data_IF_937513041053
#
_entry.id   IF_937513041053
#
_cell.length_a   1.000
_cell.length_b   1.000
_cell.length_c   1.000
_cell.angle_alpha   90.00
_cell.angle_beta   90.00
_cell.angle_gamma   90.00
#
_symmetry.space_group_name_H-M   'P 1'
#
loop_
_entity.id
_entity.type
_entity.pdbx_description
1 polymer ?
#
# COMPACT_ATOMS: atom_id res chain seq x y z
N UNK A 1 11.48 -54.08 12.71
CA UNK A 1 11.52 -56.15 11.86
C UNK A 1 11.38 -55.04 10.42
N UNK A 2 11.87 -55.64 9.43
CA UNK A 2 12.51 -55.20 7.75
C UNK A 2 10.76 -54.80 7.54
N UNK A 3 9.66 -55.72 7.58
CA UNK A 3 8.47 -54.77 7.36
C UNK A 3 8.29 -53.73 7.72
N UNK A 4 8.81 -53.08 8.80
CA UNK A 4 8.10 -51.76 9.42
C UNK A 4 8.83 -50.80 8.69
N UNK A 5 10.17 -50.93 8.48
CA UNK A 5 11.17 -50.01 7.93
C UNK A 5 10.32 -49.73 6.30
N UNK A 6 10.11 -50.99 5.72
CA UNK A 6 9.53 -50.56 4.36
C UNK A 6 8.36 -49.73 4.01
N UNK A 7 7.62 -49.81 5.09
CA UNK A 7 5.95 -48.99 5.19
C UNK A 7 6.29 -47.66 5.64
N UNK A 8 7.47 -47.00 6.37
CA UNK A 8 8.14 -45.91 7.04
C UNK A 8 8.76 -44.82 5.44
N UNK A 9 9.57 -45.50 5.11
CA UNK A 9 10.07 -45.87 3.39
C UNK A 9 9.06 -45.03 2.37
N UNK A 10 7.67 -46.04 2.29
CA UNK A 10 7.03 -45.47 1.70
C UNK A 10 6.07 -43.95 1.57
N UNK A 11 6.50 -43.70 2.50
CA UNK A 11 5.86 -42.20 3.11
C UNK A 11 6.63 -40.92 2.63
N UNK A 12 7.57 -41.11 2.45
CA UNK A 12 8.75 -39.65 2.22
C UNK A 12 9.18 -39.80 0.83
N UNK A 13 8.41 -37.99 0.40
CA UNK A 13 9.21 -37.85 -0.66
C UNK A 13 10.63 -38.59 -1.73
N UNK A 14 10.34 -39.07 -3.24
CA UNK A 14 11.69 -39.22 -4.05
C UNK A 14 12.70 -38.43 -3.45
N UNK A 15 13.16 -36.97 -3.31
CA UNK A 15 14.33 -36.36 -3.29
C UNK A 15 14.70 -36.73 -1.65
N UNK A 16 14.05 -37.46 -0.82
CA UNK A 16 14.55 -37.46 0.55
C UNK A 16 15.48 -39.06 0.81
N UNK A 17 14.36 -39.90 -0.25
CA UNK A 17 14.86 -41.02 -0.21
C UNK A 17 16.07 -41.28 -0.99
N UNK A 18 16.42 -40.44 -1.96
CA UNK A 18 17.73 -40.32 -2.75
C UNK A 18 19.34 -40.03 -1.84
N UNK A 19 18.78 -39.19 -1.10
CA UNK A 19 19.92 -38.70 -0.04
C UNK A 19 20.03 -39.81 0.96
N UNK A 20 19.16 -40.05 1.36
CA UNK A 20 19.14 -41.69 2.70
C UNK A 20 20.09 -42.85 1.97
N UNK A 21 19.67 -43.26 0.70
CA UNK A 21 20.23 -44.38 0.34
C UNK A 21 21.49 -44.14 0.00
N UNK A 22 22.26 -42.97 -0.54
CA UNK A 22 23.28 -42.32 -0.35
C UNK A 22 24.01 -42.69 0.73
N UNK A 23 23.85 -42.18 1.97
CA UNK A 23 24.33 -42.31 3.54
C UNK A 23 24.17 -43.91 4.04
N UNK A 24 23.74 -44.96 3.38
CA UNK A 24 23.62 -46.07 3.56
C UNK A 24 24.39 -46.59 2.81
N UNK A 25 24.59 -46.74 1.65
CA UNK A 25 25.66 -47.38 0.72
C UNK A 25 26.62 -46.65 0.80
N UNK A 26 27.01 -45.36 1.78
CA UNK A 26 28.16 -45.33 2.06
C UNK A 26 29.10 -45.85 3.19
N UNK A 27 28.03 -46.18 4.53
CA UNK A 27 28.43 -47.09 5.70
C UNK A 27 28.36 -48.83 5.11
N UNK A 28 28.00 -49.25 4.14
CA UNK A 28 27.89 -50.69 4.03
C UNK A 28 29.14 -50.85 3.68
N UNK A 29 30.14 -50.03 2.03
CA UNK A 29 31.50 -50.03 1.74
C UNK A 29 32.64 -50.35 2.39
N UNK A 30 32.40 -49.52 3.59
CA UNK A 30 33.51 -49.39 4.65
C UNK A 30 33.97 -50.55 5.35
N UNK A 31 32.72 -51.52 5.75
CA UNK A 31 32.73 -52.16 6.96
C UNK A 31 33.41 -53.69 6.02
N UNK A 32 33.22 -54.28 4.83
CA UNK A 32 33.43 -55.42 4.40
C UNK A 32 34.68 -55.75 3.63
N UNK A 33 35.91 -54.72 4.00
CA UNK A 33 37.20 -55.98 3.36
C UNK A 33 38.37 -55.88 4.28
N UNK A 34 37.82 -55.02 5.56
CA UNK A 34 39.70 -55.75 6.34
C UNK A 34 39.27 -56.22 7.35
N UNK A 35 38.21 -56.68 8.15
CA UNK A 35 37.86 -57.83 9.47
C UNK A 35 37.85 -58.79 9.74
N UNK A 36 37.93 -59.81 8.78
CA UNK A 36 37.09 -61.12 8.85
C UNK A 36 38.49 -61.47 9.60
N UNK A 37 39.71 -61.84 9.38
CA UNK A 37 41.24 -62.13 9.77
C UNK A 37 41.38 -62.27 10.98
N UNK A 38 40.93 -61.29 11.77
CA UNK A 38 41.66 -61.16 13.68
C UNK A 38 40.63 -61.11 14.49
N UNK A 39 39.50 -61.74 14.24
CA UNK A 39 38.60 -61.91 15.23
C UNK A 39 38.17 -63.53 15.94
N UNK A 40 38.84 -64.53 15.99
CA UNK A 40 38.81 -65.54 16.39
C UNK A 40 39.00 -65.87 18.30
N UNK A 41 39.10 -64.44 18.86
CA UNK A 41 39.11 -64.52 20.41
C UNK A 41 38.39 -63.93 21.37
N UNK A 42 37.28 -63.05 21.21
CA UNK A 42 36.15 -61.58 21.57
C UNK A 42 35.09 -63.15 22.29
N UNK A 43 35.30 -63.03 23.53
CA UNK A 43 34.10 -63.76 24.38
C UNK A 43 32.42 -63.08 23.90
N UNK A 44 31.47 -63.93 24.24
CA UNK A 44 30.31 -63.16 24.22
C UNK A 44 29.67 -62.01 25.26
N UNK A 45 30.47 -61.49 25.74
CA UNK A 45 30.43 -60.67 26.64
C UNK A 45 30.99 -59.58 26.16
N UNK A 46 32.13 -59.73 25.56
CA UNK A 46 32.97 -58.25 24.92
C UNK A 46 31.99 -57.98 23.37
N UNK A 47 31.58 -58.89 22.40
CA UNK A 47 30.43 -58.44 21.75
C UNK A 47 29.38 -57.78 22.12
N UNK A 48 28.76 -57.95 23.55
CA UNK A 48 27.40 -57.81 23.56
C UNK A 48 27.85 -56.52 24.16
N UNK A 49 28.80 -55.93 24.68
CA UNK A 49 29.47 -54.72 25.17
C UNK A 49 29.60 -53.71 24.22
N UNK A 50 29.95 -54.09 23.13
CA UNK A 50 30.37 -54.05 21.64
C UNK A 50 28.83 -53.66 21.21
N UNK A 51 28.34 -54.09 20.86
CA UNK A 51 26.81 -53.86 20.30
C UNK A 51 26.33 -52.46 21.28
N UNK A 52 26.05 -53.03 22.63
CA UNK A 52 25.44 -52.19 23.00
C UNK A 52 25.66 -50.60 23.36
N UNK A 53 27.23 -50.65 23.11
CA UNK A 53 28.18 -49.63 22.82
C UNK A 53 27.65 -48.35 21.31
N UNK A 54 27.49 -49.33 20.31
CA UNK A 54 27.25 -49.07 18.73
C UNK A 54 26.36 -48.41 19.21
N UNK A 55 24.95 -48.98 19.54
CA UNK A 55 23.66 -48.87 19.68
C UNK A 55 23.35 -47.50 20.27
N UNK A 56 24.08 -46.88 21.36
CA UNK A 56 23.90 -45.67 21.88
C UNK A 56 24.60 -44.65 21.50
N UNK A 57 25.75 -44.90 20.55
CA UNK A 57 26.15 -44.12 19.76
C UNK A 57 25.74 -43.45 18.75
N UNK A 58 24.98 -44.18 18.05
CA UNK A 58 24.41 -44.09 16.77
C UNK A 58 22.93 -43.48 17.37
N UNK A 59 21.90 -43.91 18.52
CA UNK A 59 20.49 -43.52 19.18
C UNK A 59 21.17 -41.29 19.46
N UNK A 60 22.91 -41.10 19.70
CA UNK A 60 23.20 -40.14 20.04
C UNK A 60 23.58 -39.15 18.84
N UNK A 61 23.91 -39.96 17.92
CA UNK A 61 24.41 -39.27 17.03
C UNK A 61 22.61 -38.92 15.83
N UNK A 62 21.72 -39.90 15.98
CA UNK A 62 20.44 -39.64 15.21
C UNK A 62 19.49 -38.59 16.28
N UNK A 63 19.94 -38.67 17.55
CA UNK A 63 19.16 -37.13 18.53
C UNK A 63 20.01 -35.87 18.01
N UNK A 64 21.08 -36.50 17.83
CA UNK A 64 21.75 -34.91 17.41
C UNK A 64 21.14 -34.63 16.04
N UNK A 65 20.77 -35.40 15.04
CA UNK A 65 20.72 -34.96 13.97
C UNK A 65 19.41 -34.30 13.48
N UNK A 66 18.20 -35.04 14.33
CA UNK A 66 17.05 -34.47 14.67
C UNK A 66 17.00 -33.07 15.49
N UNK A 67 17.72 -32.98 16.01
CA UNK A 67 18.00 -31.87 16.38
C UNK A 67 18.32 -30.66 15.54
N UNK A 68 19.38 -30.66 14.56
CA UNK A 68 19.73 -30.04 14.13
C UNK A 68 18.78 -30.11 12.34
N UNK A 69 17.77 -30.84 12.31
CA UNK A 69 16.70 -31.03 11.13
C UNK A 69 15.48 -29.87 11.86
N UNK A 70 15.42 -30.19 12.94
CA UNK A 70 14.33 -29.14 13.82
C UNK A 70 14.82 -27.48 13.86
N UNK A 71 15.89 -27.52 14.32
CA UNK A 71 16.16 -25.88 14.31
C UNK A 71 16.27 -25.22 12.58
N UNK A 72 17.04 -26.25 11.78
CA UNK A 72 17.10 -25.76 10.39
C UNK A 72 15.29 -25.59 10.01
N UNK A 73 14.24 -26.24 10.23
CA UNK A 73 12.98 -25.85 9.91
C UNK A 73 12.73 -24.46 10.61
N UNK A 74 12.68 -24.66 12.13
CA UNK A 74 12.12 -23.88 12.92
C UNK A 74 13.12 -22.45 12.15
N UNK A 75 14.24 -22.08 11.84
CA UNK A 75 15.10 -20.79 11.03
C UNK A 75 14.28 -20.47 9.93
N UNK A 76 13.57 -21.57 8.81
CA UNK A 76 13.51 -21.93 7.44
C UNK A 76 11.77 -20.91 8.42
N UNK A 77 11.23 -21.19 8.97
CA UNK A 77 9.97 -20.72 9.00
C UNK A 77 9.66 -19.57 9.67
N UNK A 78 10.57 -19.20 10.43
CA UNK A 78 10.43 -17.97 11.49
C UNK A 78 10.98 -16.83 9.64
N UNK A 79 11.96 -17.33 9.08
CA UNK A 79 12.37 -16.38 8.02
C UNK A 79 11.55 -16.49 7.07
N UNK A 80 10.39 -17.49 6.66
CA UNK A 80 9.47 -17.66 5.56
C UNK A 80 8.31 -16.21 6.27
N UNK A 81 7.85 -16.63 7.71
CA UNK A 81 7.09 -15.70 8.40
C UNK A 81 7.53 -14.57 8.54
N UNK A 82 8.73 -14.04 8.43
CA UNK A 82 9.35 -12.38 8.33
C UNK A 82 8.80 -11.85 7.00
N UNK A 83 9.28 -13.19 6.02
CA UNK A 83 9.06 -12.70 4.89
C UNK A 83 7.51 -12.05 4.03
N UNK A 84 6.77 -13.08 4.59
CA UNK A 84 5.39 -12.93 4.82
C UNK A 84 4.71 -11.64 5.59
N UNK A 85 5.37 -11.58 6.78
CA UNK A 85 5.09 -10.18 7.44
C UNK A 85 5.67 -8.96 6.68
N UNK A 86 7.05 -8.99 5.96
CA UNK A 86 7.29 -7.89 5.45
C UNK A 86 6.78 -7.69 3.92
N UNK A 87 6.22 -8.69 3.44
CA UNK A 87 5.07 -8.78 1.78
C UNK A 87 3.74 -8.03 2.15
N UNK A 88 3.66 -8.81 3.58
CA UNK A 88 2.23 -8.32 4.02
C UNK A 88 2.33 -6.85 4.36
N UNK A 89 3.38 -6.46 4.55
CA UNK A 89 3.14 -5.24 5.11
C UNK A 89 3.69 -4.52 3.91
N UNK A 90 4.06 -5.06 2.54
CA UNK A 90 4.21 -3.64 1.49
C UNK A 90 3.07 -4.15 1.25
N UNK A 91 2.08 -5.17 0.79
CA UNK A 91 0.91 -5.41 0.38
C UNK A 91 0.08 -4.52 0.69
N UNK A 92 -0.08 -3.92 1.96
CA UNK A 92 -0.77 -3.49 3.22
C UNK A 92 -0.43 -2.25 2.81
N UNK A 93 0.72 -1.82 2.66
CA UNK A 93 1.18 -0.25 2.13
C UNK A 93 0.60 -0.05 0.52
N UNK A 94 0.71 -0.86 -0.42
CA UNK A 94 0.06 -1.14 -1.72
C UNK A 94 -1.55 -1.12 -1.73
N UNK A 95 -1.90 -1.55 -0.01
CA UNK A 95 -3.60 -1.71 -0.61
C UNK A 95 -4.07 -0.88 0.53
N UNK A 96 -3.41 -0.03 1.44
CA UNK A 96 -3.82 1.28 1.88
C UNK A 96 -4.40 2.34 0.86
N UNK A 97 -3.87 2.19 -0.57
CA UNK A 97 -4.61 3.12 -0.92
C UNK A 97 -5.99 2.88 -2.17
N UNK A 98 -6.53 1.15 -0.94
CA UNK A 98 -7.94 1.26 -2.00
C UNK A 98 -9.03 0.61 -1.08
N UNK A 99 -8.98 0.95 0.08
CA UNK A 99 -10.42 0.88 1.09
C UNK A 99 -10.56 1.71 1.34
N UNK A 100 -11.86 2.41 1.11
CA UNK A 100 -12.46 3.46 1.63
C UNK A 100 -12.21 4.77 2.62
N UNK A 101 -10.96 5.04 2.21
CA UNK A 101 -10.31 6.66 2.77
C UNK A 101 -9.83 7.02 1.91
N UNK A 102 -10.75 7.01 0.57
CA UNK A 102 -10.09 7.90 -0.73
C UNK A 102 -9.35 9.05 -0.21
N UNK A 103 -8.43 9.40 -0.73
CA UNK A 103 -7.91 10.97 -0.02
C UNK A 103 -6.84 11.20 1.16
N UNK A 104 -7.02 10.40 1.95
CA UNK A 104 -5.67 10.30 2.82
C UNK A 104 -4.49 10.32 2.42
N UNK A 105 -3.79 9.50 1.69
CA UNK A 105 -2.21 9.35 1.01
C UNK A 105 -2.84 9.14 -0.23
N UNK A 106 -2.11 10.02 -0.68
CA UNK A 106 -1.77 10.63 -2.39
C UNK A 106 -0.37 10.30 -2.89
N UNK A 107 -0.35 10.45 -4.20
CA UNK A 107 1.39 10.34 -4.66
C UNK A 107 1.53 12.14 -4.49
N UNK A 108 2.06 12.50 -3.59
CA UNK A 108 2.72 13.95 -3.66
C UNK A 108 3.69 14.18 -4.13
N UNK A 109 4.76 13.31 -4.31
CA UNK A 109 5.84 13.53 -4.95
C UNK A 109 5.96 13.78 -6.44
N UNK A 110 4.73 13.89 -6.96
CA UNK A 110 4.38 14.16 -8.71
C UNK A 110 4.11 15.72 -8.85
N UNK A 111 3.10 16.27 -7.69
CA UNK A 111 3.43 17.85 -7.27
C UNK A 111 4.04 18.42 -6.12
N UNK A 112 5.53 17.67 -6.37
CA UNK A 112 7.02 18.62 -6.17
C UNK A 112 7.23 18.69 -4.69
N UNK A 113 6.81 17.57 -3.75
CA UNK A 113 7.09 17.53 -2.72
C UNK A 113 8.80 16.62 -2.99
N UNK A 114 9.86 16.84 -1.97
CA UNK A 114 11.26 16.02 -2.21
C UNK A 114 10.57 14.55 -2.37
N UNK A 115 11.18 13.70 -2.83
CA UNK A 115 10.73 12.44 -2.67
C UNK A 115 11.40 11.62 -1.64
N UNK A 116 12.89 12.16 -1.18
CA UNK A 116 12.86 11.58 0.41
C UNK A 116 12.25 12.09 1.40
N UNK A 117 11.43 12.87 1.19
CA UNK A 117 10.44 13.45 2.68
C UNK A 117 9.07 12.35 2.01
N UNK A 118 8.48 12.35 1.09
CA UNK A 118 7.10 11.42 0.87
C UNK A 118 6.87 9.95 1.92
N UNK A 119 7.96 9.63 1.69
CA UNK A 119 7.30 8.34 3.52
C UNK A 119 7.39 8.98 5.13
N UNK A 120 8.44 9.84 5.06
CA UNK A 120 8.07 10.53 6.11
C UNK A 120 6.19 11.30 6.25
N UNK A 121 5.73 12.13 5.25
CA UNK A 121 4.50 12.61 5.47
C UNK A 121 3.11 11.39 5.16
N UNK A 122 3.94 10.28 4.33
CA UNK A 122 2.55 9.39 4.55
C UNK A 122 2.65 8.71 6.17
N UNK A 123 3.71 8.28 6.59
CA UNK A 123 3.95 7.64 8.04
C UNK A 123 3.14 9.21 9.00
N UNK A 124 3.41 10.17 8.74
CA UNK A 124 2.73 11.42 9.60
C UNK A 124 1.26 11.16 9.62
N UNK A 125 0.59 11.07 8.52
CA UNK A 125 -0.48 10.57 7.70
C UNK A 125 -1.36 9.57 8.44
N UNK A 126 -0.71 8.40 8.38
CA UNK A 126 -1.20 7.62 9.28
C UNK A 126 -1.39 7.26 10.50
N UNK A 127 -0.09 8.14 11.41
CA UNK A 127 0.05 8.35 12.81
C UNK A 127 -1.10 9.50 13.27
N UNK A 128 -1.60 10.57 12.54
CA UNK A 128 -2.06 11.40 13.07
C UNK A 128 -3.15 11.79 12.12
N UNK A 129 -4.12 10.64 11.46
CA UNK A 129 -4.49 11.03 10.78
C UNK A 129 -5.40 12.04 10.01
N UNK A 130 -4.27 12.39 9.41
CA UNK A 130 -4.46 13.95 8.60
C UNK A 130 -3.82 13.28 7.38
N UNK A 131 -4.34 14.06 6.04
CA UNK A 131 -3.95 13.50 4.94
C UNK A 131 -2.34 13.71 4.64
N UNK A 132 -1.26 13.34 3.69
CA UNK A 132 -0.33 13.57 3.41
C UNK A 132 -0.42 14.91 2.42
N UNK A 133 -1.21 15.17 1.80
CA UNK A 133 -1.20 16.27 0.89
C UNK A 133 -1.53 17.65 1.86
N UNK A 134 -2.32 17.40 2.94
CA UNK A 134 -2.44 18.85 3.98
C UNK A 134 -0.97 19.22 4.70
N UNK A 135 -0.59 17.88 5.20
CA UNK A 135 0.83 18.05 5.61
C UNK A 135 1.87 19.26 5.02
N UNK A 136 2.13 18.33 3.57
CA UNK A 136 2.43 18.98 2.25
C UNK A 136 2.60 20.17 2.07
N UNK A 137 1.03 20.91 2.31
CA UNK A 137 0.56 21.91 1.93
C UNK A 137 1.61 23.10 3.10
N UNK A 138 1.24 22.79 4.45
CA UNK A 138 2.00 23.58 5.72
C UNK A 138 3.49 23.18 5.27
N UNK A 139 4.29 21.96 5.08
CA UNK A 139 5.70 22.53 4.59
C UNK A 139 5.97 23.05 3.64
N UNK A 140 5.23 23.24 2.45
CA UNK A 140 5.79 24.26 1.21
C UNK A 140 5.38 25.66 1.47
N UNK A 141 4.33 25.87 2.50
CA UNK A 141 4.22 27.49 2.69
C UNK A 141 4.95 27.82 3.64
N UNK A 142 5.36 26.90 4.76
CA UNK A 142 6.76 27.03 6.13
C UNK A 142 8.00 27.91 5.67
N UNK A 143 8.30 26.49 4.96
CA UNK A 143 10.07 26.49 4.59
C UNK A 143 10.45 25.87 2.47
N UNK A 144 9.22 25.88 2.13
CA UNK A 144 9.45 25.68 1.06
C UNK A 144 10.44 23.65 0.63
N UNK A 145 9.73 23.30 2.02
CA UNK A 145 10.49 22.00 2.22
C UNK A 145 11.73 22.24 2.45
N UNK A 146 12.54 22.79 3.39
CA UNK A 146 14.03 23.25 3.52
C UNK A 146 14.14 23.17 5.05
N UNK A 147 14.76 21.55 5.36
CA UNK A 147 14.56 21.67 7.10
C UNK A 147 15.66 22.65 8.13
N UNK A 148 16.59 22.78 7.25
CA UNK A 148 17.37 23.86 7.94
C UNK A 148 17.11 25.58 7.86
N UNK A 149 15.64 25.65 7.34
CA UNK A 149 15.01 27.12 8.10
C UNK A 149 14.83 27.47 9.30
N UNK A 150 15.07 28.73 9.57
CA UNK A 150 14.76 28.90 10.76
C UNK A 150 14.54 30.49 10.43
N UNK A 151 13.10 31.13 10.89
CA UNK A 151 12.38 32.23 10.88
C UNK A 151 11.94 32.80 12.32
N UNK A 152 12.05 34.06 12.91
CA UNK A 152 11.44 34.51 13.92
C UNK A 152 11.31 33.75 15.18
N UNK A 153 11.93 32.51 15.24
CA UNK A 153 12.33 31.57 16.51
C UNK A 153 11.78 30.08 16.08
N UNK A 154 11.22 30.28 15.02
CA UNK A 154 10.70 28.90 14.01
C UNK A 154 11.73 27.74 13.05
N UNK A 155 11.71 26.94 13.96
CA UNK A 155 12.45 25.87 13.03
C UNK A 155 11.84 24.62 12.53
N UNK A 156 12.93 24.51 10.87
CA UNK A 156 12.70 22.85 10.05
C UNK A 156 11.50 23.25 9.18
N UNK A 157 10.99 21.73 8.63
CA UNK A 157 10.23 22.04 7.53
C UNK A 157 9.06 22.86 7.59
N UNK A 158 8.47 22.48 8.78
CA UNK A 158 7.10 23.00 9.17
C UNK A 158 7.24 24.10 10.22
N UNK A 159 8.06 24.76 10.56
CA UNK A 159 8.26 25.65 11.24
C UNK A 159 7.99 26.04 12.91
N UNK A 160 8.10 25.10 13.56
CA UNK A 160 7.89 24.68 15.10
C UNK A 160 8.41 25.76 15.71
N UNK A 161 7.98 26.71 16.73
CA UNK A 161 8.60 27.17 17.57
C UNK A 161 8.59 26.61 19.19
N UNK A 162 10.39 26.68 19.14
CA UNK A 162 10.90 26.57 20.45
C UNK A 162 9.99 27.64 21.57
N UNK A 163 9.99 28.53 21.40
CA UNK A 163 9.87 29.33 22.63
C UNK A 163 8.59 30.61 22.30
N UNK A 164 8.14 30.43 23.21
CA UNK A 164 6.55 31.81 22.56
C UNK A 164 7.64 33.37 22.89
N UNK A 165 7.57 34.00 21.58
CA UNK A 165 8.45 35.22 21.74
C UNK A 165 7.83 36.22 22.64
N UNK A 166 6.45 36.55 22.99
CA UNK A 166 5.94 36.77 23.62
C UNK A 166 5.96 37.17 25.16
N UNK A 167 6.18 35.70 25.29
CA UNK A 167 5.90 35.34 27.20
C UNK A 167 7.19 34.27 27.60
N UNK A 168 8.05 34.32 26.75
CA UNK A 168 9.14 33.75 26.82
C UNK A 168 9.05 31.77 27.07
N UNK A 169 7.64 31.63 27.37
CA UNK A 169 7.50 30.20 27.29
C UNK A 169 8.39 29.29 26.58
N UNK A 170 8.66 27.79 26.97
CA UNK A 170 8.73 26.98 26.19
C UNK A 170 7.64 26.44 25.65
N UNK A 171 7.73 26.27 24.37
CA UNK A 171 6.36 25.83 23.40
C UNK A 171 7.15 24.20 22.99
N UNK A 172 8.07 24.17 22.60
CA UNK A 172 9.01 22.57 22.59
C UNK A 172 8.33 21.96 23.71
N UNK A 173 9.02 21.78 25.13
CA UNK A 173 8.68 21.30 26.25
C UNK A 173 7.13 21.15 26.32
N UNK A 174 6.17 22.25 26.33
CA UNK A 174 5.23 21.81 26.22
C UNK A 174 4.26 20.88 25.20
N UNK A 175 4.64 21.12 24.09
CA UNK A 175 4.77 20.05 22.96
C UNK A 175 4.39 18.43 23.36
N UNK A 176 6.01 18.27 24.03
CA UNK A 176 6.52 16.92 24.32
C UNK A 176 5.82 16.50 25.45
N UNK A 177 5.62 17.48 26.61
CA UNK A 177 4.68 17.16 27.64
C UNK A 177 3.42 16.56 27.21
N UNK A 178 2.37 17.83 26.52
CA UNK A 178 1.22 17.04 26.15
C UNK A 178 1.13 15.92 24.84
N UNK A 179 1.91 15.12 24.82
CA UNK A 179 1.97 13.71 24.29
C UNK A 179 2.72 13.97 22.81
N UNK A 180 3.52 14.82 22.23
CA UNK A 180 4.18 14.28 20.80
C UNK A 180 5.85 13.58 21.58
N UNK A 181 5.75 13.61 23.03
CA UNK A 181 6.85 13.08 23.56
C UNK A 181 6.48 11.47 23.54
N UNK A 182 5.12 11.00 23.42
CA UNK A 182 4.93 9.47 23.67
C UNK A 182 4.91 9.09 22.16
N UNK A 183 4.58 10.30 21.53
CA UNK A 183 4.89 9.87 20.19
C UNK A 183 6.24 9.26 18.92
N UNK A 184 7.14 10.44 19.91
CA UNK A 184 8.56 9.82 18.83
C UNK A 184 8.72 8.50 19.98
N UNK A 185 8.88 8.51 21.08
CA UNK A 185 9.09 6.76 21.78
C UNK A 185 8.51 6.26 20.54
N UNK A 186 7.43 5.98 20.50
CA UNK A 186 6.32 4.94 20.09
C UNK A 186 6.73 4.80 18.58
N UNK A 187 7.27 5.83 17.55
CA UNK A 187 8.09 5.70 16.61
C UNK A 187 9.32 5.51 16.59
N UNK A 188 10.54 4.68 17.53
CA UNK A 188 11.61 4.82 17.48
C UNK A 188 12.86 5.67 18.08
N UNK A 189 11.95 6.66 18.42
CA UNK A 189 13.17 7.53 18.79
C UNK A 189 13.68 7.42 20.58
N UNK A 190 14.79 7.75 20.96
CA UNK A 190 15.31 7.98 22.39
C UNK A 190 15.78 9.22 23.00
N UNK A 191 15.00 9.61 23.88
CA UNK A 191 15.22 10.97 24.90
C UNK A 191 15.56 10.71 25.90
N UNK A 192 15.74 11.81 27.28
CA UNK A 192 15.79 11.56 28.18
C UNK A 192 14.74 13.06 28.38
N UNK A 193 15.13 13.66 27.75
CA UNK A 193 14.05 15.71 28.03
C UNK A 193 13.94 15.89 26.91
N UNK A 194 13.65 16.93 26.96
CA UNK A 194 12.53 17.38 25.72
C UNK A 194 14.03 18.65 24.87
N UNK A 195 14.78 18.80 25.78
CA UNK A 195 15.97 19.20 25.25
C UNK A 195 16.82 18.56 24.32
N UNK A 196 17.33 17.27 24.33
CA UNK A 196 17.18 15.83 23.73
C UNK A 196 16.78 15.91 22.43
N UNK A 197 15.40 15.80 22.82
CA UNK A 197 14.86 15.40 21.82
C UNK A 197 14.59 16.91 21.10
N UNK A 198 14.64 18.00 21.05
CA UNK A 198 15.18 19.01 20.42
C UNK A 198 16.55 19.04 19.50
N UNK A 199 17.59 18.85 20.24
CA UNK A 199 18.64 18.19 18.94
C UNK A 199 18.33 17.32 18.58
N UNK A 200 18.02 16.45 18.63
CA UNK A 200 17.55 15.85 17.42
C UNK A 200 16.19 16.05 16.48
N UNK A 201 15.52 16.82 16.27
CA UNK A 201 14.53 17.57 15.68
C UNK A 201 14.86 18.29 14.97
N UNK A 202 16.18 19.06 15.20
CA UNK A 202 16.84 20.43 14.13
C UNK A 202 17.99 19.66 13.23
N UNK A 203 17.96 18.50 13.31
CA UNK A 203 18.95 17.65 12.32
C UNK A 203 17.90 16.54 11.77
N UNK A 204 16.85 16.44 11.78
CA UNK A 204 15.86 15.24 11.70
C UNK A 204 14.85 15.76 11.00
N UNK A 205 14.52 15.81 9.68
CA UNK A 205 12.97 15.59 8.70
C UNK A 205 11.87 15.11 9.19
N UNK A 206 12.56 14.13 9.48
CA UNK A 206 11.15 13.24 10.21
C UNK A 206 10.73 13.75 11.25
N UNK A 207 11.27 13.83 12.30
CA UNK A 207 11.08 14.28 13.35
C UNK A 207 9.95 15.85 13.25
N UNK A 208 10.75 16.81 12.14
CA UNK A 208 10.12 18.21 12.13
C UNK A 208 8.93 17.62 11.58
N UNK A 209 8.82 17.11 10.58
CA UNK A 209 7.18 16.38 9.95
C UNK A 209 6.34 15.98 11.49
N UNK A 210 6.78 15.17 12.15
CA UNK A 210 5.91 14.62 12.67
C UNK A 210 5.54 16.08 14.06
N UNK A 211 6.05 16.58 13.93
CA UNK A 211 6.03 18.08 15.08
C UNK A 211 4.91 18.71 14.15
N UNK A 212 5.44 19.02 13.11
CA UNK A 212 4.24 20.02 12.56
C UNK A 212 2.94 19.17 12.31
N UNK A 213 2.59 18.03 12.09
CA UNK A 213 1.60 16.86 11.88
C UNK A 213 0.62 16.78 13.50
N UNK A 214 1.68 16.80 14.43
CA UNK A 214 1.10 16.88 15.63
C UNK A 214 0.12 18.46 15.92
N UNK A 215 0.78 19.31 15.82
CA UNK A 215 0.18 20.88 15.90
C UNK A 215 -0.83 20.64 15.04
N UNK A 216 -0.68 20.42 13.55
CA UNK A 216 -2.04 20.13 12.99
C UNK A 216 -3.25 19.64 13.68
N UNK A 217 -3.22 18.18 14.34
CA UNK A 217 -4.07 18.17 14.77
C UNK A 217 -4.27 18.50 16.31
N UNK A 218 -3.74 19.35 16.74
CA UNK A 218 -4.14 20.26 18.19
C UNK A 218 -5.14 21.10 17.62
N UNK A 219 -4.32 21.63 16.64
CA UNK A 219 -5.33 23.16 16.41
C UNK A 219 -6.89 22.23 15.79
N UNK A 220 -6.40 21.09 14.82
CA UNK A 220 -7.66 20.66 14.12
C UNK A 220 -8.83 20.21 15.46
N UNK A 221 -8.17 19.78 16.33
CA UNK A 221 -9.18 19.26 17.81
C UNK A 221 -9.69 21.05 18.06
N UNK A 222 -9.15 21.80 17.85
CA UNK A 222 -9.25 22.82 18.74
C UNK A 222 -10.39 23.58 17.51
N UNK A 223 -10.76 23.66 16.95
CA UNK A 223 -11.37 24.29 15.82
C UNK A 223 -12.18 23.57 15.49
N UNK A 224 -12.54 22.10 15.28
CA UNK A 224 -14.00 21.19 15.66
C UNK A 224 -14.42 21.42 17.31
N UNK A 225 -13.59 21.54 17.84
CA UNK A 225 -14.21 21.86 19.32
C UNK A 225 -14.99 22.73 18.90
N UNK A 226 -14.50 24.02 18.75
CA UNK A 226 -14.87 25.32 18.50
C UNK A 226 -16.40 25.74 17.36
N UNK A 227 -16.19 24.91 16.42
CA UNK A 227 -17.32 24.63 15.67
C UNK A 227 -18.54 23.74 16.39
N UNK A 228 -18.33 23.43 17.58
CA UNK A 228 -19.33 22.46 18.22
C UNK A 228 -19.43 21.49 17.16
N UNK A 229 -18.55 20.92 16.73
CA UNK A 229 -18.27 19.32 15.79
C UNK A 229 -18.19 18.38 16.91
N UNK A 230 -17.32 18.33 18.19
CA UNK A 230 -17.36 17.62 18.94
C UNK A 230 -17.60 17.95 20.59
N UNK A 231 -18.28 17.25 20.94
CA UNK A 231 -18.89 17.85 22.55
C UNK A 231 -17.61 17.99 23.56
N UNK A 232 -16.64 17.49 23.67
CA UNK A 232 -15.32 17.91 24.45
C UNK A 232 -13.79 18.10 23.81
N UNK A 233 -13.24 18.52 24.40
CA UNK A 233 -11.95 19.11 23.73
C UNK A 233 -10.83 17.94 23.83
N UNK A 234 -10.29 17.26 23.28
CA UNK A 234 -8.98 16.63 23.38
C UNK A 234 -8.09 16.88 22.21
N UNK A 235 -7.21 17.54 22.58
CA UNK A 235 -6.33 18.01 21.78
C UNK A 235 -5.48 16.66 20.53
N UNK A 236 -5.25 15.27 21.31
CA UNK A 236 -4.44 13.94 21.08
C UNK A 236 -5.44 13.15 20.35
N UNK A 237 -6.87 13.92 19.90
CA UNK A 237 -7.87 12.99 19.68
C UNK A 237 -7.84 12.52 17.91
N UNK A 238 -7.16 11.15 17.34
CA UNK A 238 -6.94 10.89 15.85
C UNK A 238 -8.78 10.70 14.95
N UNK A 239 -9.84 10.34 16.06
CA UNK A 239 -10.46 9.71 14.91
C UNK A 239 -11.59 11.16 14.83
N UNK A 240 -11.37 12.53 15.65
CA UNK A 240 -12.00 13.51 15.44
C UNK A 240 -11.83 14.20 13.86
N UNK A 241 -10.27 14.13 13.15
CA UNK A 241 -9.71 14.54 12.18
C UNK A 241 -10.88 13.41 11.04
N UNK A 242 -11.85 12.91 11.42
CA UNK A 242 -12.33 12.36 10.36
C UNK A 242 -13.41 13.48 10.03
N UNK A 243 -13.74 14.61 10.84
CA UNK A 243 -14.79 15.36 11.09
C UNK A 243 -14.44 16.37 10.02
N UNK A 244 -13.30 16.60 9.91
CA UNK A 244 -13.12 17.28 8.99
C UNK A 244 -13.38 16.96 7.89
N UNK A 245 -13.63 15.94 7.24
CA UNK A 245 -14.20 15.48 6.15
C UNK A 245 -13.19 15.88 4.70
N UNK A 246 -12.24 14.89 4.47
CA UNK A 246 -11.16 15.25 3.57
C UNK A 246 -11.01 14.97 2.64
N UNK A 247 -12.41 14.34 1.70
CA UNK A 247 -12.69 14.01 0.80
C UNK A 247 -14.06 15.08 0.20
N UNK A 248 -14.42 16.21 0.97
CA UNK A 248 -15.03 17.09 0.50
C UNK A 248 -14.93 17.54 -0.50
N UNK A 249 -15.63 17.90 -1.75
CA UNK A 249 -15.59 18.69 -2.42
C UNK A 249 -14.59 20.11 -2.26
N UNK A 250 -13.65 20.56 -3.13
CA UNK A 250 -12.75 22.29 -2.47
C UNK A 250 -13.68 23.37 -2.44
N UNK A 251 -15.32 23.43 -2.79
CA UNK A 251 -15.84 24.27 -2.89
C UNK A 251 -16.84 24.17 -1.62
N UNK A 252 -16.99 22.98 -0.73
CA UNK A 252 -17.71 22.64 0.44
C UNK A 252 -17.27 23.46 1.51
N UNK A 253 -18.49 24.24 1.31
CA UNK A 253 -18.29 25.56 2.49
C UNK A 253 -17.69 25.52 3.53
N UNK A 254 -18.06 23.74 4.85
CA UNK A 254 -17.78 23.24 5.78
C UNK A 254 -16.57 23.10 5.83
N UNK A 255 -16.23 22.20 4.79
CA UNK A 255 -14.46 21.18 4.79
C UNK A 255 -13.71 22.81 4.56
N UNK A 256 -14.05 24.14 3.25
CA UNK A 256 -13.14 24.66 3.06
C UNK A 256 -12.77 25.67 4.68
N UNK A 257 -13.83 25.86 4.97
CA UNK A 257 -13.64 27.03 6.17
C UNK A 257 -13.17 26.20 7.67
N UNK A 258 -13.53 25.05 7.64
CA UNK A 258 -12.71 24.27 8.85
C UNK A 258 -11.30 24.14 8.61
N UNK A 259 -10.98 23.99 7.34
CA UNK A 259 -9.64 23.68 7.07
C UNK A 259 -8.49 24.75 6.89
N UNK A 260 -9.02 25.86 6.26
CA UNK A 260 -8.35 27.50 6.59
C UNK A 260 -8.50 28.08 7.95
N UNK A 261 -9.49 28.01 9.16
CA UNK A 261 -9.04 27.91 10.11
C UNK A 261 -7.87 27.02 10.82
N UNK A 262 -8.56 25.78 10.56
CA UNK A 262 -6.79 24.94 11.37
C UNK A 262 -5.46 25.52 10.84
N UNK A 263 -5.59 25.76 9.77
CA UNK A 263 -4.36 26.82 9.29
C UNK A 263 -3.75 28.26 9.43
N UNK A 264 -5.24 28.79 9.90
CA UNK A 264 -5.54 30.05 10.61
C UNK A 264 -4.82 29.77 12.31
N UNK A 265 -4.73 28.91 12.66
CA UNK A 265 -4.61 28.62 14.13
C UNK A 265 -3.41 28.39 14.12
N UNK A 266 -2.53 27.38 13.28
CA UNK A 266 -1.33 27.28 12.83
C UNK A 266 -0.49 28.23 12.89
N UNK A 267 -0.69 29.30 12.16
CA UNK A 267 0.25 30.13 11.94
C UNK A 267 0.18 31.50 12.77
N UNK A 268 -0.90 31.40 13.21
CA UNK A 268 -1.30 33.11 14.42
C UNK A 268 -1.51 32.27 15.93
N UNK A 269 -1.69 31.08 16.18
CA UNK A 269 -2.20 30.35 17.09
C UNK A 269 -4.02 30.50 17.29
N UNK A 270 -4.42 29.71 18.50
CA UNK A 270 -5.92 29.42 18.40
C UNK A 270 -6.68 30.91 18.54
N UNK A 271 -6.13 32.02 19.66
CA UNK A 271 -7.30 33.21 19.52
C UNK A 271 -7.22 33.67 18.23
N UNK A 272 -5.97 33.68 17.31
CA UNK A 272 -6.15 34.64 16.32
C UNK A 272 -6.89 34.06 15.11
N UNK A 273 -6.66 32.26 14.83
CA UNK A 273 -7.37 31.92 13.95
C UNK A 273 -8.60 31.48 14.18
N UNK A 274 -9.13 31.43 15.08
CA UNK A 274 -10.88 31.40 14.99
C UNK A 274 -11.52 33.05 14.88
N UNK A 275 -10.82 34.08 15.36
CA UNK A 275 -11.34 35.14 14.37
C UNK A 275 -11.02 35.99 13.81
N UNK A 276 -10.29 35.67 12.97
CA UNK A 276 -9.54 36.14 11.98
C UNK A 276 -10.67 36.29 10.66
N UNK A 277 -10.74 37.16 9.99
CA UNK A 277 -11.50 37.00 8.97
C UNK A 277 -10.19 36.32 7.92
N UNK A 278 -10.22 34.76 7.62
CA UNK A 278 -10.42 34.73 6.55
C UNK A 278 -9.56 34.88 5.09
N UNK A 279 -10.46 35.52 4.83
CA UNK A 279 -10.34 36.40 3.48
C UNK A 279 -9.06 37.94 3.38
N UNK A 280 -8.65 37.95 4.69
CA UNK A 280 -8.19 39.22 4.54
C UNK A 280 -7.25 38.89 6.00
N UNK A 281 -6.57 37.65 5.89
CA UNK A 281 -5.43 37.08 7.15
C UNK A 281 -4.63 37.46 6.46
N UNK A 282 -3.19 38.26 7.79
CA UNK A 282 -2.07 38.40 7.38
C UNK A 282 -1.32 37.66 6.18
N UNK A 283 -0.86 38.24 5.35
CA UNK A 283 -0.08 37.14 4.37
C UNK A 283 -1.06 36.45 3.51
N UNK A 284 -1.79 36.13 3.48
CA UNK A 284 -2.84 35.79 2.78
C UNK A 284 -2.93 34.11 3.21
N UNK A 285 -2.10 33.94 4.43
CA UNK A 285 -1.83 32.75 4.72
C UNK A 285 -2.60 31.35 4.23
N UNK A 286 -4.23 31.26 5.29
CA UNK A 286 -4.83 30.17 5.33
C UNK A 286 -5.29 29.73 3.52
N UNK A 287 -6.07 30.63 3.21
CA UNK A 287 -5.73 30.47 1.57
C UNK A 287 -4.57 30.02 0.57
N UNK A 288 -3.56 30.54 0.99
CA UNK A 288 -2.60 30.04 0.63
C UNK A 288 -2.23 28.37 0.49
N UNK A 289 -2.33 28.25 1.61
CA UNK A 289 -1.47 26.81 2.55
C UNK A 289 -3.27 26.05 1.87
N UNK A 290 -4.24 26.52 1.56
CA UNK A 290 -5.63 25.48 1.40
C UNK A 290 -5.34 25.42 0.04
N UNK A 291 -4.85 26.53 -1.10
CA UNK A 291 -5.10 26.29 -2.55
C UNK A 291 -3.50 25.37 -2.47
N UNK A 292 -2.72 25.29 -2.03
CA UNK A 292 -1.36 23.73 -1.88
C UNK A 292 -2.04 22.55 -1.56
N UNK A 293 -3.06 22.74 -0.66
CA UNK A 293 -3.56 21.52 -0.02
C UNK A 293 -4.47 20.89 -1.32
N UNK A 294 -5.17 21.96 -1.97
CA UNK A 294 -5.52 21.38 -2.67
C UNK A 294 -4.92 20.94 -4.32
N UNK A 295 -4.19 21.65 -4.56
CA UNK A 295 -3.22 21.02 -5.52
C UNK A 295 -2.38 20.14 -5.53
N UNK A 296 -1.84 19.72 -4.47
CA UNK A 296 -1.13 18.27 -3.65
C UNK A 296 -2.39 17.05 -3.95
N UNK A 297 -3.43 17.60 -3.32
CA UNK A 297 -4.87 16.43 -3.52
C UNK A 297 -5.13 16.18 -4.89
N UNK A 298 -5.33 17.16 -5.94
CA UNK A 298 -5.38 16.51 -6.82
C UNK A 298 -4.80 16.04 -7.98
N UNK A 299 -3.35 16.41 -7.72
CA UNK A 299 -2.10 15.76 -8.69
C UNK A 299 -2.35 14.20 -8.02
N UNK A 300 -2.11 14.30 -6.95
CA UNK A 300 -1.57 13.00 -6.52
C UNK A 300 -2.94 11.90 -6.83
N UNK A 301 -4.20 12.57 -6.82
CA UNK A 301 -5.05 12.09 -7.44
C UNK A 301 -5.40 11.62 -8.80
N UNK A 302 -5.05 12.42 -9.84
CA UNK A 302 -4.99 12.35 -10.72
C UNK A 302 -3.57 11.05 -11.42
N UNK A 303 -2.42 11.57 -10.33
CA UNK A 303 -1.28 10.31 -10.89
C UNK A 303 -1.86 9.06 -10.76
N UNK A 304 -2.82 8.81 -9.35
CA UNK A 304 -3.69 7.42 -8.89
C UNK A 304 -4.07 7.23 -10.27
N UNK A 305 -5.13 7.97 -10.14
CA UNK A 305 -5.78 7.69 -11.64
C UNK A 305 -5.22 7.28 -12.92
N UNK A 306 -4.18 7.82 -13.58
CA UNK A 306 -3.51 7.56 -14.28
C UNK A 306 -2.82 6.14 -14.42
N UNK A 307 -2.35 5.68 -12.97
CA UNK A 307 -1.66 4.97 -13.10
C UNK A 307 -2.55 3.42 -13.11
N UNK A 308 -3.63 3.70 -12.56
CA UNK A 308 -4.84 2.47 -12.30
C UNK A 308 -4.96 2.47 -13.84
N UNK A 309 -5.34 3.33 -14.79
CA UNK A 309 -5.56 3.24 -15.73
C UNK A 309 -4.45 2.40 -16.71
N UNK A 310 -3.64 2.62 -17.08
CA UNK A 310 -2.07 1.94 -17.29
C UNK A 310 -1.94 0.39 -16.69
N UNK A 311 -2.50 0.30 -15.42
CA UNK A 311 -2.74 -1.51 -14.90
C UNK A 311 -3.57 -2.12 -16.04
N UNK A 312 -4.76 -0.97 -15.80
CA UNK A 312 -6.06 -1.92 -16.62
C UNK A 312 -5.76 -2.33 -18.45
N UNK A 313 -5.12 -1.68 -18.85
CA UNK A 313 -4.25 -1.38 -19.92
C UNK A 313 -3.81 -2.60 -20.31
N UNK A 314 -2.73 -2.61 -19.76
CA UNK A 314 -1.56 -3.86 -19.20
C UNK A 314 -2.04 -4.53 -19.44
N UNK A 315 -2.64 -5.18 -18.46
CA UNK A 315 -3.64 -6.21 -17.98
C UNK A 315 -4.18 -6.91 -19.14
N UNK A 316 -5.17 -5.57 -20.31
CA UNK A 316 -5.74 -6.09 -21.59
C UNK A 316 -4.63 -6.47 -22.68
N UNK A 317 -3.42 -5.77 -22.55
CA UNK A 317 -2.84 -5.52 -23.73
C UNK A 317 -1.36 -6.87 -23.84
N UNK A 318 -1.51 -7.84 -22.30
CA UNK A 318 -0.82 -9.30 -22.45
C UNK A 318 -1.76 -10.10 -23.30
N UNK A 319 -2.56 -9.75 -23.33
CA UNK A 319 -3.60 -10.60 -24.30
C UNK A 319 -4.07 -10.50 -25.96
N UNK A 320 -3.32 -9.43 -26.26
CA UNK A 320 -3.91 -9.47 -27.53
C UNK A 320 -2.49 -10.24 -28.60
N UNK A 321 -3.11 -10.55 -29.81
CA UNK A 321 -3.25 -11.45 -30.85
C UNK A 321 -3.24 -12.97 -29.96
N UNK A 322 -3.33 -13.46 -28.82
CA UNK A 322 -2.67 -14.90 -27.92
C UNK A 322 -4.18 -15.40 -27.46
N UNK A 323 -5.51 -14.46 -26.68
CA UNK A 323 -6.71 -14.96 -26.14
C UNK A 323 -7.66 -14.82 -27.16
N UNK A 324 -8.66 -16.22 -28.24
CA UNK A 324 -9.45 -15.99 -28.79
C UNK A 324 -10.42 -15.55 -28.10
N UNK A 325 -11.67 -14.95 -29.10
CA UNK A 325 -13.06 -14.74 -28.67
C UNK A 325 -13.52 -15.89 -28.26
N UNK A 326 -14.35 -16.24 -26.79
CA UNK A 326 -15.17 -17.15 -26.38
C UNK A 326 -16.66 -16.41 -26.19
N UNK A 327 -17.70 -16.68 -26.56
CA UNK A 327 -18.77 -16.51 -25.98
C UNK A 327 -19.14 -16.97 -24.68
N UNK A 328 -19.56 -16.11 -24.02
CA UNK A 328 -19.69 -16.67 -22.51
C UNK A 328 -18.48 -16.84 -21.52
N UNK A 329 -17.54 -16.82 -22.25
CA UNK A 329 -16.05 -17.06 -21.59
C UNK A 329 -15.64 -16.03 -20.43
N UNK A 330 -14.30 -16.30 -19.34
CA UNK A 330 -13.87 -15.65 -18.65
C UNK A 330 -15.16 -15.40 -17.20
N UNK A 331 -15.67 -16.21 -17.38
CA UNK A 331 -16.54 -16.11 -15.81
C UNK A 331 -16.26 -17.00 -14.53
N UNK A 332 -15.22 -18.25 -14.92
CA UNK A 332 -14.52 -18.89 -14.88
C UNK A 332 -13.28 -18.34 -14.39
N UNK A 333 -12.67 -19.02 -13.19
CA UNK A 333 -11.13 -18.54 -13.04
C UNK A 333 -10.32 -19.51 -13.99
N UNK A 334 -10.67 -20.28 -14.22
CA UNK A 334 -10.19 -21.35 -15.59
C UNK A 334 -9.92 -20.87 -16.92
N UNK A 335 -11.07 -20.26 -17.26
CA UNK A 335 -11.03 -19.48 -18.29
C UNK A 335 -10.29 -18.28 -18.45
N UNK A 336 -10.55 -17.76 -17.06
CA UNK A 336 -9.02 -15.87 -16.95
C UNK A 336 -7.99 -16.85 -17.50
N UNK A 337 -7.46 -17.93 -16.67
CA UNK A 337 -5.90 -18.23 -16.42
C UNK A 337 -5.92 -18.90 -18.10
N UNK A 338 -6.48 -19.41 -19.13
CA UNK A 338 -6.87 -19.82 -20.33
C UNK A 338 -6.75 -18.67 -21.53
N UNK A 339 -6.98 -17.25 -20.73
CA UNK A 339 -7.23 -16.26 -21.82
C UNK A 339 -8.31 -16.27 -22.93
N UNK A 340 -9.55 -17.00 -22.32
CA UNK A 340 -10.90 -17.25 -22.99
C UNK A 340 -11.91 -16.45 -22.17
N UNK A 341 -12.31 -14.94 -23.66
CA UNK A 341 -12.68 -13.82 -22.78
C UNK A 341 -14.06 -13.85 -23.77
N UNK A 342 -15.21 -13.30 -23.52
CA UNK A 342 -15.88 -12.58 -24.35
C UNK A 342 -15.47 -10.72 -23.96
N UNK A 343 -16.23 -10.21 -24.63
CA UNK A 343 -15.80 -8.35 -24.89
C UNK A 343 -16.24 -7.85 -23.30
N UNK A 344 -17.26 -8.28 -22.76
CA UNK A 344 -17.57 -8.01 -21.34
C UNK A 344 -16.66 -8.45 -20.08
N UNK A 345 -16.54 -9.90 -20.14
CA UNK A 345 -15.82 -10.39 -18.95
C UNK A 345 -13.71 -9.91 -19.21
N UNK A 346 -14.12 -9.84 -20.91
CA UNK A 346 -12.48 -8.76 -21.13
C UNK A 346 -12.20 -7.82 -20.19
N UNK A 347 -13.20 -6.90 -20.31
CA UNK A 347 -13.09 -5.88 -19.87
C UNK A 347 -13.34 -5.72 -18.35
N UNK A 348 -14.07 -6.67 -17.15
CA UNK A 348 -14.18 -6.86 -16.72
C UNK A 348 -13.00 -7.77 -15.62
N UNK A 349 -12.07 -8.42 -16.32
CA UNK A 349 -10.73 -8.88 -16.30
C UNK A 349 -9.75 -8.00 -16.07
N UNK A 350 -9.51 -6.66 -16.83
CA UNK A 350 -8.79 -5.54 -16.90
C UNK A 350 -8.71 -4.80 -15.98
N UNK A 351 -10.11 -4.37 -15.69
CA UNK A 351 -10.23 -3.58 -14.39
C UNK A 351 -9.96 -4.40 -13.15
N UNK A 352 -10.61 -5.92 -12.82
CA UNK A 352 -10.33 -6.37 -11.98
C UNK A 352 -9.09 -6.58 -11.46
N UNK A 353 -8.05 -6.31 -12.70
CA UNK A 353 -6.38 -6.84 -12.39
C UNK A 353 -5.96 -5.50 -11.74
N UNK A 354 -6.69 -4.19 -11.75
CA UNK A 354 -6.10 -3.26 -11.53
C UNK A 354 -6.86 -3.00 -9.76
N UNK A 355 -7.84 -3.97 -9.43
CA UNK A 355 -8.32 -3.92 -8.35
C UNK A 355 -9.54 -3.35 -8.00
N UNK A 356 -10.37 -3.12 -9.55
CA UNK A 356 -11.48 -2.37 -9.81
C UNK A 356 -12.68 -3.30 -10.24
N UNK A 357 -14.10 -3.57 -9.43
CA UNK A 357 -14.45 -4.72 -9.67
C UNK A 357 -15.80 -4.10 -10.02
N UNK A 358 -15.91 -4.39 -11.28
CA UNK A 358 -17.16 -4.20 -12.80
C UNK A 358 -18.71 -5.27 -12.45
N UNK A 359 -18.65 -5.06 -11.00
CA UNK A 359 -20.02 -6.32 -11.06
C UNK A 359 -19.37 -7.71 -10.74
N UNK A 360 -20.22 -8.54 -10.25
CA UNK A 360 -20.09 -9.44 -10.64
C UNK A 360 -19.45 -10.39 -11.55
N UNK A 361 -17.98 -11.16 -11.70
CA UNK A 361 -17.60 -12.12 -13.02
C UNK A 361 -18.29 -12.43 -13.36
N UNK A 362 -19.10 -13.40 -13.23
CA UNK A 362 -19.64 -14.72 -13.14
C UNK A 362 -20.60 -14.39 -14.26
N UNK A 363 -21.47 -12.81 -13.63
CA UNK A 363 -22.70 -12.39 -14.39
C UNK A 363 -22.36 -11.13 -15.06
N UNK A 364 -21.46 -10.65 -15.17
CA UNK A 364 -21.01 -9.66 -16.02
C UNK A 364 -21.53 -9.57 -17.65
N UNK A 365 -22.16 -8.52 -17.77
CA UNK A 365 -22.33 -8.25 -19.57
C UNK A 365 -22.33 -6.67 -20.53
N UNK A 366 -22.33 -6.93 -21.03
CA UNK A 366 -22.34 -5.33 -21.87
C UNK A 366 -23.72 -4.37 -21.62
N UNK A 367 -24.61 -4.42 -21.09
CA UNK A 367 -25.89 -4.55 -20.42
C UNK A 367 -25.47 -3.83 -18.87
N UNK A 368 -25.10 -4.41 -18.16
CA UNK A 368 -24.88 -4.09 -16.65
C UNK A 368 -23.80 -3.14 -16.92
N UNK A 369 -22.72 -3.35 -17.59
CA UNK A 369 -21.68 -2.32 -17.93
C UNK A 369 -21.79 -0.70 -18.57
N UNK A 370 -22.51 -1.00 -19.46
CA UNK A 370 -23.39 0.52 -19.94
C UNK A 370 -23.90 1.60 -18.83
N UNK A 371 -24.08 1.01 -17.88
CA UNK A 371 -24.66 1.63 -17.00
C UNK A 371 -24.16 2.47 -15.41
N UNK A 372 -22.49 1.91 -15.48
CA UNK A 372 -21.58 1.67 -14.54
C UNK A 372 -20.98 3.12 -14.43
N UNK A 373 -20.38 3.12 -13.40
CA UNK A 373 -19.43 4.88 -13.71
C UNK A 373 -20.07 6.24 -14.47
N UNK A 374 -19.28 7.16 -14.24
CA UNK A 374 -20.32 8.04 -14.55
C UNK A 374 -20.34 7.88 -16.43
N UNK A 375 -21.36 8.94 -16.62
CA UNK A 375 -21.40 9.10 -18.28
C UNK A 375 -20.96 10.72 -18.60
N UNK A 376 -20.11 10.18 -19.25
CA UNK A 376 -19.20 11.29 -20.33
C UNK A 376 -19.99 11.45 -21.95
N UNK A 377 -19.44 12.76 -22.18
CA UNK A 377 -20.24 12.81 -23.63
C UNK A 377 -18.52 12.46 -24.30
N UNK A 378 -19.29 12.10 -26.17
CA UNK A 378 -18.16 11.31 -26.77
C UNK A 378 -17.21 12.12 -26.83
N UNK A 379 -17.14 13.23 -27.25
CA UNK A 379 -16.03 14.39 -27.42
C UNK A 379 -15.07 14.70 -26.05
N UNK A 380 -15.20 14.05 -25.22
CA UNK A 380 -14.89 14.27 -23.85
C UNK A 380 -13.91 12.76 -23.53
N UNK A 381 -14.42 11.88 -23.79
CA UNK A 381 -13.89 9.88 -24.01
C UNK A 381 -11.95 10.35 -24.05
N UNK A 382 -11.62 9.79 -22.79
CA UNK A 382 -10.22 9.76 -22.54
C UNK A 382 -9.81 8.02 -22.66
N UNK A 383 -8.75 8.09 -22.43
CA UNK A 383 -8.13 6.64 -22.14
C UNK A 383 -8.61 6.39 -20.68
N UNK A 384 -8.18 5.03 -21.12
CA UNK A 384 -9.48 4.30 -20.38
C UNK A 384 -10.77 4.08 -19.86
N UNK A 385 -11.57 5.04 -20.86
CA UNK A 385 -13.12 4.86 -20.94
C UNK A 385 -13.54 3.75 -21.14
N UNK A 386 -14.32 3.10 -20.86
CA UNK A 386 -15.16 2.10 -21.58
C UNK A 386 -16.36 3.06 -22.98
N UNK A 387 -16.40 2.48 -24.06
CA UNK A 387 -16.87 2.30 -25.05
C UNK A 387 -17.99 1.56 -25.78
N UNK A 388 -19.15 1.65 -26.05
CA UNK A 388 -19.73 0.68 -26.58
C UNK A 388 -20.50 1.00 -27.84
N UNK A 389 -20.87 0.04 -28.45
CA UNK A 389 -20.86 -0.40 -29.85
C UNK A 389 -22.33 -1.25 -30.26
N UNK A 390 -23.74 -0.53 -31.49
CA UNK A 390 -24.37 -1.41 -31.61
C UNK A 390 -23.80 -2.22 -32.94
N UNK A 391 -23.56 -3.90 -32.55
CA UNK A 391 -23.00 -4.82 -33.39
C UNK A 391 -24.77 -5.49 -33.65
N UNK A 392 -24.67 -6.80 -32.90
CA UNK A 392 -25.95 -7.82 -33.45
C UNK A 392 -26.80 -7.40 -32.35
N UNK A 393 -26.96 -6.29 -31.46
CA UNK A 393 -28.00 -5.63 -30.83
C UNK A 393 -27.21 -4.30 -30.08
N UNK A 394 -28.33 -3.65 -29.75
CA UNK A 394 -27.77 -2.30 -28.84
C UNK A 394 -27.25 -2.61 -27.84
N UNK A 395 -25.81 -1.83 -27.81
CA UNK A 395 -24.56 -1.81 -26.83
C UNK A 395 -23.95 -3.47 -26.87
N UNK A 396 -24.14 -4.26 -27.88
CA UNK A 396 -23.44 -5.49 -27.80
C UNK A 396 -22.34 -5.89 -28.16
N UNK A 397 -21.49 -4.71 -27.82
CA UNK A 397 -20.05 -4.75 -27.59
C UNK A 397 -19.25 -3.75 -27.35
N UNK A 398 -18.35 -4.61 -26.84
CA UNK A 398 -17.34 -3.25 -25.74
C UNK A 398 -16.22 -3.04 -25.74
N UNK A 399 -15.52 -2.43 -25.60
CA UNK A 399 -13.89 -1.55 -25.50
C UNK A 399 -13.12 -0.56 -24.87
N UNK A 400 -12.15 -0.43 -24.15
CA UNK A 400 -11.43 0.24 -23.85
C UNK A 400 -10.66 0.93 -24.23
N UNK A 401 -11.01 2.41 -24.52
CA UNK A 401 -10.55 3.57 -25.20
C UNK A 401 -9.10 4.27 -25.20
N UNK A 402 -8.10 4.20 -25.68
CA UNK A 402 -6.73 3.86 -25.56
C UNK A 402 -6.47 5.06 -26.10
N UNK A 403 -7.02 6.19 -26.58
CA UNK A 403 -6.44 7.83 -26.91
C UNK A 403 -6.24 7.45 -28.26
N UNK A 404 -6.30 8.29 -28.94
CA UNK A 404 -5.78 8.36 -30.74
C UNK A 404 -6.77 7.29 -31.40
N UNK A 405 -8.10 7.56 -31.25
CA UNK A 405 -8.95 6.82 -31.70
C UNK A 405 -8.39 5.19 -31.76
N UNK A 406 -8.40 4.92 -30.29
CA UNK A 406 -7.78 3.14 -30.83
C UNK A 406 -8.36 3.14 -29.27
N UNK A 407 -8.81 1.49 -29.54
CA UNK A 407 -9.38 0.97 -28.62
C UNK A 407 -9.19 -0.65 -28.78
N UNK A 408 -8.82 -0.87 -27.23
CA UNK A 408 -8.51 -2.50 -26.63
C UNK A 408 -9.94 -3.17 -26.27
N UNK A 409 -10.07 -4.25 -27.01
CA UNK A 409 -11.50 -5.39 -27.42
C UNK A 409 -10.91 -6.66 -27.08
N UNK A 410 -12.23 -7.31 -27.31
CA UNK A 410 -12.10 -8.91 -27.35
C UNK A 410 -13.21 -8.66 -28.42
N UNK A 411 -12.65 -9.16 -29.67
CA UNK A 411 -13.45 -9.60 -30.73
C UNK A 411 -13.71 -10.56 -31.44
N UNK A 412 -15.13 -11.03 -31.95
CA UNK A 412 -15.83 -12.06 -32.52
C UNK A 412 -14.71 -12.89 -33.49
N UNK A 413 -14.20 -12.33 -34.23
CA UNK A 413 -12.84 -12.73 -35.38
C UNK A 413 -11.65 -12.31 -34.75
N UNK A 414 -11.25 -11.74 -34.32
CA UNK A 414 -10.22 -11.11 -33.75
C UNK A 414 -9.39 -12.00 -32.58
N UNK A 415 -10.44 -12.27 -31.83
CA UNK A 415 -9.51 -12.30 -30.25
C UNK A 415 -9.92 -11.15 -29.93
N UNK A 416 -8.43 -10.67 -28.82
CA UNK A 416 -8.24 -9.73 -28.13
C UNK A 416 -6.77 -8.76 -28.69
N UNK A 417 -7.90 -8.40 -28.90
CA UNK A 417 -7.13 -6.89 -30.28
C UNK A 417 -6.97 -5.98 -29.93
N UNK A 418 -6.00 -4.32 -30.45
CA UNK A 418 -6.49 -3.24 -30.49
C UNK A 418 -6.93 -2.69 -32.08
N UNK A 419 -8.39 -2.03 -32.16
CA UNK A 419 -8.94 -1.67 -33.55
C UNK A 419 -8.71 0.25 -33.46
N UNK A 420 -8.99 0.63 -34.62
CA UNK A 420 -9.04 1.66 -34.98
C UNK A 420 -10.60 1.82 -34.92
N UNK A 421 -11.00 3.31 -34.27
CA UNK A 421 -12.63 3.81 -34.25
C UNK A 421 -12.49 4.44 -34.94
N UNK A 422 -12.40 3.48 -36.40
CA UNK A 422 -12.83 4.14 -38.20
C UNK A 422 -13.77 2.68 -38.76
N UNK A 423 -13.82 2.95 -40.03
CA UNK A 423 -14.79 2.27 -40.53
C UNK A 423 -15.78 1.62 -40.06
N UNK A 424 -15.61 0.26 -40.06
CA UNK A 424 -16.81 -0.31 -39.58
C UNK A 424 -17.28 -0.05 -37.83
N UNK A 425 -16.17 0.18 -36.59
CA UNK A 425 -16.36 0.40 -35.91
C UNK A 425 -16.87 1.66 -35.13
N UNK A 426 -16.60 2.70 -36.15
CA UNK A 426 -16.94 3.92 -36.33
C UNK A 426 -18.22 3.92 -36.67
N UNK A 427 -18.72 3.23 -37.29
CA UNK A 427 -20.42 2.94 -37.83
C UNK A 427 -20.96 2.54 -36.71
N UNK A 428 -20.53 1.74 -35.93
CA UNK A 428 -21.18 0.83 -34.64
C UNK A 428 -21.35 1.59 -33.36
N UNK A 429 -20.39 2.36 -33.38
CA UNK A 429 -20.20 3.15 -31.96
C UNK A 429 -21.31 4.20 -31.90
N UNK A 430 -22.16 3.41 -30.73
CA UNK A 430 -23.50 4.39 -30.59
C UNK A 430 -23.30 6.20 -29.51
N UNK A 431 -22.41 6.26 -29.48
CA UNK A 431 -21.73 7.71 -28.65
C UNK A 431 -22.10 7.31 -27.24
N UNK A 432 -22.32 6.11 -26.47
CA UNK A 432 -22.53 6.11 -25.40
C UNK A 432 -20.68 5.80 -24.78
N UNK A 433 -20.16 6.38 -23.63
CA UNK A 433 -19.27 6.71 -23.22
C UNK A 433 -19.17 6.55 -21.56
N UNK A 434 -18.75 5.45 -20.47
CA UNK A 434 -18.70 5.39 -19.62
C UNK A 434 -17.30 5.67 -18.39
N UNK A 435 -16.77 6.39 -17.74
CA UNK A 435 -15.79 6.92 -17.24
C UNK A 435 -15.54 5.66 -15.57
N UNK A 436 -14.28 4.83 -15.70
CA UNK A 436 -14.75 4.15 -14.23
C UNK A 436 -13.92 5.09 -13.64
N UNK A 437 -12.69 5.40 -14.10
CA UNK A 437 -11.32 6.06 -12.90
C UNK A 437 -11.33 7.26 -13.20
N UNK A 438 -12.07 8.55 -12.23
CA UNK A 438 -11.54 9.88 -12.70
C UNK A 438 -10.61 10.48 -12.66
#
# INVERSE_FOLDING_TARGET
>A
TYHEKKRYLKKLSGPILDRFDMVLCLSKKEADTQKIQKESQETSHQIKERIETTIQREKKLLKNSIKIILSFNIVTIITLLLMTATISIIINQNSISNTGSGGMITDIGVAGVPQEYVNYFNEASTIFNIPNWCLAAVAKQESNFNPNTSYGGAYGIMQIQKVDPSSGKDLWKYLIDMGLGEIYLANGYTFNDSEEMWNIFLNDPRAQIFAGAYEIRYYGNYVLYKQNKVPKLNYNNNENMDLVKWNSDENDSDFRETLRRIFACYNGGPSYGMKVDLDNAQFNYPNKVFQYAMEFRNAGLNQSSNQIIETVIEAGMKWVGKSPYVWGGGRTEADVIAGRFDCSSFVHYCYASAGIQLGDRESVVTFSLVNMGQKVDASEMRRGDLIFFDTYTVDGHIGIYLGDNKFLHDGTSTGVTVSELSGYYKEKFNGKVRRIVN
#
